data_IF_385350778191
#
_entry.id   IF_385350778191
#
_cell.length_a   1.000
_cell.length_b   1.000
_cell.length_c   1.000
_cell.angle_alpha   90.00
_cell.angle_beta   90.00
_cell.angle_gamma   90.00
#
_symmetry.space_group_name_H-M   'P 1'
#
loop_
_entity.id
_entity.type
_entity.pdbx_description
1 polymer ?
#
# COMPACT_ATOMS: atom_id res chain seq x y z
N UNK A 1 6.02 -8.42 11.59
CA UNK A 1 6.82 -7.05 11.50
C UNK A 1 8.04 -6.62 10.21
N UNK A 2 7.17 -6.86 9.01
CA UNK A 2 7.62 -6.62 7.94
C UNK A 2 6.78 -6.18 6.69
N UNK A 3 5.50 -5.55 7.40
CA UNK A 3 4.66 -5.13 6.28
C UNK A 3 4.80 -4.16 5.20
N UNK A 4 6.00 -3.43 5.63
CA UNK A 4 6.40 -2.66 3.87
C UNK A 4 7.24 -3.83 2.94
N UNK A 5 8.07 -4.36 3.53
CA UNK A 5 8.82 -5.20 2.27
C UNK A 5 7.72 -6.09 1.87
N UNK A 6 7.27 -7.03 2.89
CA UNK A 6 6.25 -8.18 2.32
C UNK A 6 5.12 -6.61 2.15
N UNK A 7 4.17 -6.91 0.89
CA UNK A 7 3.00 -5.69 0.70
C UNK A 7 2.07 -6.11 1.02
N UNK A 8 1.48 -6.03 2.15
CA UNK A 8 0.47 -7.17 2.73
C UNK A 8 -0.39 -5.68 2.58
N UNK A 9 0.30 -4.34 2.47
CA UNK A 9 -0.62 -3.38 2.04
C UNK A 9 -1.47 -2.91 0.62
N UNK A 10 -0.76 -4.03 -0.01
CA UNK A 10 -1.78 -4.33 -1.59
C UNK A 10 -2.55 -5.15 -1.77
N UNK A 11 -2.66 -5.86 -0.48
CA UNK A 11 -3.78 -6.88 -0.72
C UNK A 11 -5.63 -6.27 -0.61
N UNK A 12 -5.86 -6.58 -1.79
CA UNK A 12 -7.40 -5.30 -1.30
C UNK A 12 -8.44 -6.49 -1.70
N UNK A 13 -9.64 -6.11 -0.87
CA UNK A 13 -10.79 -7.17 -0.95
C UNK A 13 -11.02 -7.08 -2.38
N UNK A 14 -11.71 -8.14 -3.09
CA UNK A 14 -12.43 -7.80 -4.54
C UNK A 14 -13.65 -6.97 -4.49
N UNK A 15 -14.21 -6.27 -3.29
CA UNK A 15 -15.12 -5.75 -3.12
C UNK A 15 -14.37 -4.10 -3.25
N UNK A 16 -13.10 -4.25 -3.34
CA UNK A 16 -12.07 -2.59 -3.24
C UNK A 16 -12.44 -2.27 -2.25
N UNK A 17 -12.44 -3.17 -0.90
CA UNK A 17 -12.53 -2.53 0.36
C UNK A 17 -10.99 -2.72 1.39
N UNK A 18 -10.86 -1.65 1.95
CA UNK A 18 -9.52 -1.77 2.75
C UNK A 18 -9.93 -2.79 3.98
N UNK A 19 -9.36 -3.45 4.42
CA UNK A 19 -9.75 -4.47 5.23
C UNK A 19 -8.09 -4.86 5.64
N UNK A 20 -8.20 -5.67 6.46
CA UNK A 20 -7.14 -6.45 7.54
C UNK A 20 -5.22 -5.83 7.85
N UNK A 21 -5.12 -4.70 7.79
CA UNK A 21 -4.02 -4.38 8.15
C UNK A 21 -3.46 -4.47 9.55
N UNK A 22 -2.32 -4.84 9.89
CA UNK A 22 -1.85 -5.12 11.08
C UNK A 22 -1.56 -3.29 11.25
N UNK A 23 -0.76 -2.68 10.63
CA UNK A 23 -0.59 -1.33 11.03
C UNK A 23 -1.95 -0.14 10.83
N UNK A 24 -3.03 -0.85 10.53
CA UNK A 24 -4.25 0.23 10.95
C UNK A 24 -4.58 0.62 9.66
N UNK A 25 -5.89 0.88 8.70
CA UNK A 25 -6.17 0.99 7.41
C UNK A 25 -5.98 2.25 7.02
N UNK A 26 -5.33 3.66 7.99
CA UNK A 26 -4.81 4.85 7.80
C UNK A 26 -3.13 4.93 6.94
N UNK A 27 -2.80 3.71 7.25
CA UNK A 27 -1.35 3.46 7.06
C UNK A 27 -1.39 3.06 5.95
N UNK A 28 -2.65 1.95 5.91
CA UNK A 28 -2.60 1.38 4.41
C UNK A 28 -2.71 2.26 3.55
N UNK A 29 -3.37 3.16 3.39
CA UNK A 29 -4.14 3.98 2.32
C UNK A 29 -2.84 4.93 1.99
N UNK A 30 -2.24 5.93 3.13
CA UNK A 30 -0.98 6.15 2.91
C UNK A 30 -0.16 5.47 2.35
N UNK A 31 0.25 4.48 2.43
CA UNK A 31 1.13 3.47 1.47
C UNK A 31 0.75 3.57 0.01
N UNK A 32 -0.41 2.76 0.06
CA UNK A 32 -1.14 2.89 -1.69
C UNK A 32 -1.18 4.27 -2.31
N UNK A 33 -1.37 5.20 -1.39
CA UNK A 33 -1.21 6.74 -2.16
C UNK A 33 0.43 6.99 -2.58
N UNK A 34 1.26 6.84 -1.55
CA UNK A 34 2.98 6.76 -1.70
C UNK A 34 3.46 6.30 -2.83
N UNK A 35 3.24 4.40 -2.86
CA UNK A 35 3.20 3.55 -3.93
C UNK A 35 2.63 3.96 -5.26
N UNK A 36 1.64 4.56 -5.19
CA UNK A 36 1.35 5.27 -6.46
C UNK A 36 2.04 5.74 -7.06
N UNK A 37 2.17 5.62 -8.38
CA UNK A 37 3.38 6.23 -9.13
C UNK A 37 3.35 7.67 -9.28
N UNK A 38 4.38 8.14 -8.14
CA UNK A 38 4.33 9.70 -8.56
C UNK A 38 5.72 9.46 -9.24
N UNK A 39 5.05 9.74 -10.75
CA UNK A 39 6.47 9.94 -11.96
C UNK A 39 7.64 9.55 -11.43
N UNK A 40 8.23 7.76 -11.76
CA UNK A 40 9.06 7.48 -11.06
C UNK A 40 10.06 8.56 -12.31
N UNK A 41 10.80 9.11 -11.83
CA UNK A 41 12.07 10.15 -12.34
C UNK A 41 12.55 8.74 -13.26
N UNK A 42 12.27 8.69 -14.64
CA UNK A 42 13.37 8.03 -15.54
C UNK A 42 14.64 8.49 -14.64
N UNK A 43 15.67 7.35 -14.31
CA UNK A 43 16.92 7.32 -14.17
C UNK A 43 17.85 7.11 -14.89
N UNK A 44 17.31 7.61 -16.39
CA UNK A 44 17.84 7.24 -17.70
C UNK A 44 18.26 8.70 -18.48
#
# INVERSE_FOLDING_TARGET
PISIIIPCHRVIGSDGSLTGYAGGLHRKKWLLEFESPSAQQSLF
#
